data_IF_288285665129
#
_entry.id   IF_288285665129
#
_cell.length_a   1.000
_cell.length_b   1.000
_cell.length_c   1.000
_cell.angle_alpha   90.00
_cell.angle_beta   90.00
_cell.angle_gamma   90.00
#
_symmetry.space_group_name_H-M   'P 1'
#
loop_
_entity.id
_entity.type
_entity.pdbx_description
1 polymer ?
#
# COMPACT_ATOMS: atom_id res chain seq x y z
N UNK A 1 -14.67 18.80 -49.50
CA UNK A 1 -13.51 18.28 -48.75
C UNK A 1 -12.73 19.10 -47.59
N UNK A 2 -12.65 20.15 -47.97
CA UNK A 2 -12.06 21.07 -46.90
C UNK A 2 -12.78 21.25 -45.60
N UNK A 3 -14.45 21.47 -45.24
CA UNK A 3 -14.91 21.01 -44.73
C UNK A 3 -14.79 19.89 -43.55
N UNK A 4 -15.20 19.00 -44.41
CA UNK A 4 -15.43 17.36 -43.86
C UNK A 4 -13.72 17.50 -43.34
N UNK A 5 -12.48 17.80 -43.37
CA UNK A 5 -11.23 17.95 -43.16
C UNK A 5 -11.66 18.32 -41.73
N UNK A 6 -12.12 19.41 -41.21
CA UNK A 6 -12.59 20.17 -39.96
C UNK A 6 -13.35 19.55 -39.22
N UNK A 7 -14.35 18.76 -39.81
CA UNK A 7 -15.00 17.93 -38.76
C UNK A 7 -14.06 16.89 -38.27
N UNK A 8 -13.58 16.08 -38.69
CA UNK A 8 -12.50 15.12 -38.73
C UNK A 8 -11.77 15.42 -37.18
N UNK A 9 -10.78 16.84 -37.78
CA UNK A 9 -9.58 17.36 -36.42
C UNK A 9 -10.50 17.74 -35.48
N UNK A 10 -12.07 18.64 -35.41
CA UNK A 10 -12.42 18.69 -34.36
C UNK A 10 -13.37 17.42 -33.35
N UNK A 11 -13.34 16.39 -34.37
CA UNK A 11 -13.91 15.34 -33.16
C UNK A 11 -12.77 14.39 -32.93
N UNK A 12 -11.51 14.56 -33.14
CA UNK A 12 -10.36 14.09 -32.46
C UNK A 12 -9.96 14.94 -31.04
N UNK A 13 -10.45 16.56 -30.90
CA UNK A 13 -10.54 17.00 -29.72
C UNK A 13 -10.75 16.55 -29.00
N UNK A 14 -11.99 15.46 -29.15
CA UNK A 14 -13.22 14.94 -28.42
C UNK A 14 -12.93 13.62 -27.49
N UNK A 15 -11.63 13.17 -27.90
CA UNK A 15 -11.06 11.89 -27.42
C UNK A 15 -10.70 12.06 -25.86
N UNK A 16 -10.29 12.91 -25.65
CA UNK A 16 -9.72 13.02 -24.25
C UNK A 16 -10.42 12.82 -22.85
N UNK A 17 -10.79 12.06 -22.55
CA UNK A 17 -11.16 11.82 -21.38
C UNK A 17 -10.82 10.42 -20.77
N UNK A 18 -9.81 10.79 -19.85
CA UNK A 18 -8.94 9.76 -19.00
C UNK A 18 -9.25 10.29 -17.37
N UNK A 19 -10.40 10.61 -16.62
CA UNK A 19 -10.64 10.81 -15.78
C UNK A 19 -10.64 9.42 -14.87
N UNK A 20 -9.56 9.01 -14.40
CA UNK A 20 -9.65 8.17 -13.14
C UNK A 20 -10.33 8.78 -12.31
N UNK A 21 -11.92 8.19 -12.33
CA UNK A 21 -12.72 8.18 -11.13
C UNK A 21 -12.52 7.72 -9.57
N UNK A 22 -12.50 7.11 -9.73
CA UNK A 22 -11.63 6.00 -8.34
C UNK A 22 -9.86 5.35 -8.74
N UNK A 23 -9.04 6.37 -7.50
CA UNK A 23 -7.52 5.76 -7.63
C UNK A 23 -7.82 5.33 -5.71
N UNK A 24 -7.78 3.81 -5.65
CA UNK A 24 -7.16 3.41 -4.69
C UNK A 24 -5.63 3.50 -3.93
N UNK A 25 -5.67 4.51 -3.34
CA UNK A 25 -4.22 5.17 -2.91
C UNK A 25 -3.80 4.09 -1.98
N UNK A 26 -2.54 4.15 -2.35
CA UNK A 26 -1.68 2.77 -1.10
C UNK A 26 -0.50 3.57 -0.85
N UNK A 27 0.45 3.31 0.07
CA UNK A 27 1.73 4.20 0.32
C UNK A 27 2.22 2.68 1.23
N UNK A 28 3.69 2.97 1.28
CA UNK A 28 4.57 2.01 1.20
C UNK A 28 5.73 2.32 2.79
N UNK A 29 5.79 2.03 3.62
CA UNK A 29 6.47 2.30 5.11
C UNK A 29 7.20 1.35 5.56
N UNK A 30 8.50 1.68 5.93
CA UNK A 30 9.29 0.84 6.23
C UNK A 30 10.28 1.51 7.61
N UNK A 31 10.37 0.47 8.51
CA UNK A 31 10.94 0.61 9.73
C UNK A 31 11.59 -0.15 10.23
N UNK A 32 12.71 -0.41 11.38
CA UNK A 32 13.60 -1.43 11.75
C UNK A 32 12.88 -0.95 13.33
N UNK A 33 13.16 -2.33 14.17
CA UNK A 33 13.16 -2.52 15.51
C UNK A 33 11.47 -2.92 16.36
N UNK A 34 11.01 -2.25 15.94
CA UNK A 34 9.33 -2.65 16.89
C UNK A 34 8.61 -3.44 15.94
N UNK A 35 7.89 -4.31 16.46
CA UNK A 35 6.91 -5.26 16.33
C UNK A 35 5.35 -5.07 16.06
N UNK A 36 5.19 -3.60 16.42
CA UNK A 36 3.76 -2.92 16.20
C UNK A 36 3.48 -1.64 15.74
N UNK A 37 2.66 -0.74 15.63
CA UNK A 37 2.42 0.11 15.25
C UNK A 37 2.68 0.96 16.43
N UNK A 38 3.49 2.22 15.82
CA UNK A 38 3.43 3.54 17.03
C UNK A 38 1.87 4.19 17.27
N UNK A 39 1.69 4.92 17.87
CA UNK A 39 0.13 5.49 18.30
C UNK A 39 -0.25 7.13 16.82
N UNK A 40 1.27 7.31 16.37
CA UNK A 40 1.56 8.08 15.26
C UNK A 40 1.41 7.40 14.06
N UNK A 41 1.65 6.19 13.76
CA UNK A 41 1.53 5.50 12.97
C UNK A 41 -0.40 4.93 12.97
N UNK A 42 -0.56 4.49 14.03
CA UNK A 42 -2.47 4.26 13.89
C UNK A 42 -3.17 5.58 13.62
N UNK A 43 -2.74 6.52 13.67
CA UNK A 43 -3.60 7.19 13.41
C UNK A 43 -3.10 7.97 12.25
N UNK A 44 -2.29 7.78 11.75
CA UNK A 44 -1.94 7.91 10.04
C UNK A 44 -2.91 6.74 9.04
N UNK A 45 -2.96 5.53 9.71
CA UNK A 45 -4.26 4.62 9.31
C UNK A 45 -5.56 4.96 9.57
N UNK A 46 -5.85 5.66 10.60
CA UNK A 46 -7.47 6.06 10.61
C UNK A 46 -7.71 7.35 9.70
N UNK A 47 -6.85 8.21 9.76
CA UNK A 47 -6.84 9.40 9.21
C UNK A 47 -6.75 9.27 7.90
N UNK A 48 -6.34 8.14 7.41
CA UNK A 48 -6.31 7.98 5.83
C UNK A 48 -7.50 7.10 5.57
N UNK A 49 -8.10 6.59 6.23
CA UNK A 49 -9.02 5.64 6.14
C UNK A 49 -9.16 4.20 5.78
N UNK A 50 -7.74 3.42 6.09
CA UNK A 50 -6.77 2.44 5.78
C UNK A 50 -7.61 1.25 6.00
N UNK A 51 -8.18 0.51 4.96
CA UNK A 51 -8.58 -0.48 4.58
C UNK A 51 -8.05 -2.00 4.77
N UNK A 52 -7.02 -1.86 4.04
CA UNK A 52 -5.71 -3.51 4.27
C UNK A 52 -4.34 -2.76 4.87
N UNK A 53 -4.28 -3.27 5.50
CA UNK A 53 -2.59 -3.95 5.67
C UNK A 53 -1.93 -4.76 5.53
N UNK A 54 -0.79 -4.38 4.58
CA UNK A 54 0.07 -5.68 4.31
C UNK A 54 1.59 -5.54 4.61
N UNK A 55 1.60 -6.47 5.59
CA UNK A 55 2.83 -6.39 6.53
C UNK A 55 3.62 -7.31 6.17
N UNK A 56 5.51 -6.89 6.30
CA UNK A 56 6.54 -8.26 6.40
C UNK A 56 7.54 -7.41 7.48
N UNK A 57 7.03 -8.62 7.77
CA UNK A 57 8.59 -8.97 9.10
C UNK A 57 9.38 -9.61 9.00
N UNK A 58 10.85 -9.00 8.60
CA UNK A 58 12.51 -9.51 8.72
C UNK A 58 12.76 -9.40 10.39
N UNK A 59 13.17 -11.08 10.18
CA UNK A 59 13.92 -10.74 11.10
C UNK A 59 15.58 -11.51 10.75
N UNK A 60 16.77 -11.11 11.42
CA UNK A 60 18.03 -11.84 11.11
C UNK A 60 18.01 -13.12 12.00
N UNK A 61 18.26 -14.40 11.64
CA UNK A 61 18.92 -15.22 12.20
C UNK A 61 20.35 -15.70 12.21
N UNK A 62 20.33 -16.20 12.73
CA UNK A 62 22.26 -17.10 12.85
C UNK A 62 22.36 -18.46 13.39
N UNK A 63 23.10 -18.84 12.19
CA UNK A 63 23.54 -20.54 11.98
C UNK A 63 25.21 -20.15 11.93
N UNK A 64 25.91 -20.97 12.92
CA UNK A 64 27.28 -21.11 12.80
C UNK A 64 27.68 -21.48 11.19
N UNK A 65 27.27 -22.33 10.51
CA UNK A 65 27.78 -22.46 8.93
C UNK A 65 27.20 -21.71 7.95
N UNK A 66 26.49 -21.13 8.13
CA UNK A 66 25.84 -19.73 6.99
C UNK A 66 26.17 -18.63 7.27
N UNK A 67 26.19 -18.35 8.28
CA UNK A 67 26.23 -16.92 9.33
C UNK A 67 24.61 -16.12 9.36
N UNK A 68 24.73 -15.00 9.42
CA UNK A 68 23.40 -14.63 9.17
C UNK A 68 22.40 -14.73 7.66
N UNK A 69 21.05 -14.52 8.18
CA UNK A 69 20.69 -15.17 7.72
C UNK A 69 18.68 -13.95 7.55
N UNK A 70 17.95 -13.73 6.41
CA UNK A 70 17.02 -13.12 6.95
C UNK A 70 15.94 -14.56 6.96
N UNK A 71 15.32 -14.53 8.27
CA UNK A 71 13.74 -15.34 8.49
C UNK A 71 12.69 -14.06 8.69
N UNK A 72 11.27 -14.69 8.50
CA UNK A 72 10.48 -14.07 8.09
C UNK A 72 9.47 -14.38 9.26
N UNK A 73 9.40 -13.93 10.12
CA UNK A 73 8.39 -14.31 11.11
C UNK A 73 7.34 -13.53 11.07
N UNK A 74 6.57 -13.66 10.84
CA UNK A 74 4.88 -13.14 10.47
C UNK A 74 4.32 -13.17 11.72
N UNK A 75 4.08 -12.59 13.30
CA UNK A 75 3.43 -12.29 13.69
C UNK A 75 3.41 -10.79 14.65
N UNK A 76 2.34 -10.05 13.52
CA UNK A 76 1.64 -8.94 13.87
C UNK A 76 1.29 -9.18 15.22
N UNK A 77 1.02 -8.77 15.99
CA UNK A 77 0.43 -8.76 17.65
C UNK A 77 0.46 -7.61 18.37
N UNK A 78 -0.71 -6.67 18.03
CA UNK A 78 -1.02 -5.30 18.63
C UNK A 78 -2.72 -5.73 18.91
N UNK A 79 -2.52 -5.61 20.50
CA UNK A 79 -4.35 -5.43 20.70
C UNK A 79 -4.81 -4.20 20.42
N UNK A 80 -4.37 -3.31 19.88
CA UNK A 80 -4.78 -1.67 19.88
C UNK A 80 -5.44 -1.64 17.73
N UNK A 81 -5.20 -3.24 17.02
CA UNK A 81 -5.63 -3.10 15.82
C UNK A 81 -6.75 -3.74 15.65
N UNK A 82 -7.80 -4.22 16.66
CA UNK A 82 -9.13 -3.87 16.94
C UNK A 82 -9.50 -2.44 16.91
N UNK A 83 -8.72 -1.50 17.53
CA UNK A 83 -9.40 -0.53 17.18
C UNK A 83 -9.31 0.41 16.01
N UNK A 84 -8.41 -0.41 14.63
CA UNK A 84 -8.67 0.53 13.60
C UNK A 84 -9.61 -0.52 12.69
N UNK A 85 -10.54 0.35 12.22
CA UNK A 85 -11.20 -0.04 11.02
C UNK A 85 -10.77 -1.03 10.03
N UNK A 86 -9.45 -1.68 9.82
CA UNK A 86 -9.30 -2.67 9.44
C UNK A 86 -9.61 -3.86 8.82
N UNK A 87 -10.32 -4.28 7.16
CA UNK A 87 -10.98 -5.00 7.15
C UNK A 87 -9.86 -6.53 7.10
N UNK A 88 -8.67 -6.45 6.51
CA UNK A 88 -7.65 -7.16 6.35
C UNK A 88 -6.21 -6.85 6.85
N UNK A 89 -5.91 -7.92 7.25
CA UNK A 89 -4.07 -7.85 7.44
C UNK A 89 -3.73 -8.60 6.68
N UNK A 90 -2.69 -8.80 5.73
CA UNK A 90 -2.00 -9.58 4.46
C UNK A 90 -0.82 -9.91 4.78
N UNK A 91 -0.30 -10.65 5.04
CA UNK A 91 0.90 -11.28 5.80
C UNK A 91 1.49 -10.92 3.79
N UNK A 92 2.95 -10.77 3.61
CA UNK A 92 3.92 -10.64 2.34
C UNK A 92 4.41 -11.56 1.82
N UNK A 93 4.84 -12.23 1.21
CA UNK A 93 6.06 -13.22 0.94
C UNK A 93 7.32 -12.35 0.97
#
# INVERSE_FOLDING_TARGET
MKKFLILIILVSFSSCKNKIDNVERAFYFWRSKDWNLSDKEMQVCDSLKIQKLYVKFFEVDYNDEIGSFPISKTRLSSWRLDDLKITSIIPTV
#
